data_IF_024659646348
#
_entry.id   IF_024659646348
#
_cell.length_a   1.000
_cell.length_b   1.000
_cell.length_c   1.000
_cell.angle_alpha   90.00
_cell.angle_beta   90.00
_cell.angle_gamma   90.00
#
_symmetry.space_group_name_H-M   'P 1'
#
loop_
_entity.id
_entity.type
_entity.pdbx_description
1 polymer ?
#
# COMPACT_ATOMS: atom_id res chain seq x y z
N UNK A 1 -21.98 -29.34 -11.51
CA UNK A 1 -21.11 -28.26 -10.65
C UNK A 1 -20.04 -28.89 -10.58
N UNK A 2 -19.38 -28.26 -11.89
CA UNK A 2 -17.66 -28.61 -11.98
C UNK A 2 -16.95 -27.03 -12.50
N UNK A 3 -16.37 -26.86 -11.76
CA UNK A 3 -15.46 -25.29 -12.25
C UNK A 3 -14.33 -24.63 -11.12
N UNK A 4 -14.05 -25.47 -10.97
CA UNK A 4 -13.01 -25.47 -9.77
C UNK A 4 -11.31 -25.91 -10.22
N UNK A 5 -11.29 -26.49 -11.57
CA UNK A 5 -10.35 -26.75 -12.38
C UNK A 5 -9.56 -25.37 -12.89
N UNK A 6 -9.87 -24.80 -12.24
CA UNK A 6 -9.07 -22.93 -12.84
C UNK A 6 -8.09 -22.50 -11.87
N UNK A 7 -7.21 -23.50 -11.17
CA UNK A 7 -5.99 -23.00 -10.35
C UNK A 7 -5.14 -24.11 -11.09
N UNK A 8 -4.16 -23.84 -11.78
CA UNK A 8 -3.28 -24.66 -12.42
C UNK A 8 -3.25 -25.23 -13.66
N UNK A 9 -2.75 -24.42 -14.75
CA UNK A 9 -1.67 -24.41 -15.95
C UNK A 9 -0.85 -23.51 -15.57
N UNK A 10 0.22 -24.02 -14.55
CA UNK A 10 0.74 -23.20 -13.10
C UNK A 10 1.57 -21.88 -14.34
N UNK A 11 1.53 -20.71 -13.91
CA UNK A 11 2.41 -19.94 -14.16
C UNK A 11 3.83 -20.38 -13.57
N UNK A 12 4.76 -20.22 -14.61
CA UNK A 12 6.33 -20.65 -14.37
C UNK A 12 6.32 -20.25 -13.14
N UNK A 13 7.40 -20.87 -11.93
CA UNK A 13 8.20 -19.93 -11.15
C UNK A 13 8.85 -18.82 -11.69
N UNK A 14 8.48 -17.13 -10.76
CA UNK A 14 9.46 -16.38 -10.95
C UNK A 14 9.17 -15.38 -12.48
N UNK A 15 8.94 -16.87 -13.27
CA UNK A 15 8.49 -15.72 -14.77
C UNK A 15 7.59 -15.00 -14.63
N UNK A 16 7.94 -13.55 -15.01
CA UNK A 16 6.66 -12.38 -15.08
C UNK A 16 5.92 -13.13 -16.33
N UNK A 17 4.51 -12.95 -16.40
CA UNK A 17 3.27 -13.93 -16.98
C UNK A 17 2.42 -12.47 -17.66
N UNK A 18 2.76 -11.63 -18.78
CA UNK A 18 2.05 -11.05 -19.13
C UNK A 18 0.76 -11.20 -19.41
N UNK A 19 -0.35 -10.58 -19.01
CA UNK A 19 -1.49 -11.01 -19.25
C UNK A 19 -2.31 -12.28 -18.34
N UNK A 20 -1.33 -13.13 -17.75
CA UNK A 20 -1.57 -14.43 -17.25
C UNK A 20 -1.31 -15.65 -18.02
N UNK A 21 -2.72 -15.82 -18.07
CA UNK A 21 -3.00 -17.21 -19.22
C UNK A 21 -3.95 -17.13 -20.41
N UNK A 22 -3.61 -15.66 -20.28
CA UNK A 22 -4.65 -14.86 -21.55
C UNK A 22 -6.27 -15.52 -21.45
N UNK A 23 -6.43 -16.13 -20.38
CA UNK A 23 -7.65 -17.09 -20.35
C UNK A 23 -9.06 -15.68 -20.10
N UNK A 24 -8.63 -14.91 -19.60
CA UNK A 24 -9.48 -14.03 -19.48
C UNK A 24 -10.60 -13.98 -20.18
N UNK A 25 -12.00 -13.80 -19.97
CA UNK A 25 -12.92 -13.37 -20.75
C UNK A 25 -12.83 -11.83 -21.39
N UNK A 26 -12.72 -11.99 -22.88
CA UNK A 26 -13.09 -10.60 -23.79
C UNK A 26 -13.94 -9.37 -22.91
N UNK A 27 -13.21 -8.02 -22.99
CA UNK A 27 -14.36 -7.15 -22.24
C UNK A 27 -15.34 -6.48 -23.20
N UNK A 28 -16.50 -6.34 -23.49
CA UNK A 28 -17.03 -5.77 -24.89
C UNK A 28 -17.32 -4.40 -24.32
N UNK A 29 -17.12 -3.61 -25.61
CA UNK A 29 -17.72 -2.02 -24.63
C UNK A 29 -18.80 -2.15 -24.08
N UNK A 30 -20.12 -2.87 -24.75
CA UNK A 30 -21.01 -2.33 -24.01
C UNK A 30 -21.48 -2.97 -22.19
N UNK A 31 -20.28 -3.87 -21.46
CA UNK A 31 -20.28 -4.57 -20.51
C UNK A 31 -20.31 -3.55 -19.54
N UNK A 32 -21.01 -3.55 -18.46
CA UNK A 32 -21.71 -2.77 -17.50
C UNK A 32 -20.48 -2.01 -16.54
N UNK A 33 -19.65 -2.95 -16.83
CA UNK A 33 -18.32 -2.04 -15.94
C UNK A 33 -17.54 -1.81 -16.48
N UNK A 34 -17.61 -1.08 -17.64
CA UNK A 34 -16.90 -0.06 -18.74
C UNK A 34 -17.05 1.14 -17.96
N UNK A 35 -15.66 1.43 -17.52
CA UNK A 35 -15.84 2.71 -16.91
C UNK A 35 -15.92 2.44 -15.43
N UNK A 36 -15.45 1.96 -14.62
CA UNK A 36 -15.52 1.30 -13.52
C UNK A 36 -13.68 1.92 -12.95
N UNK A 37 -13.74 2.30 -11.64
CA UNK A 37 -12.90 2.63 -10.98
C UNK A 37 -12.21 2.07 -9.55
N UNK A 38 -11.19 2.16 -9.78
CA UNK A 38 -10.24 1.70 -7.98
C UNK A 38 -9.89 3.00 -7.71
N UNK A 39 -10.30 4.13 -7.53
CA UNK A 39 -10.26 5.23 -6.92
C UNK A 39 -9.49 5.41 -5.93
N UNK A 40 -9.92 4.73 -4.42
CA UNK A 40 -8.42 4.80 -3.23
C UNK A 40 -8.46 3.43 -1.98
N UNK A 41 -7.36 3.21 -1.46
CA UNK A 41 -7.63 2.46 -0.23
C UNK A 41 -8.19 3.09 0.75
N UNK A 42 -8.65 2.98 1.76
CA UNK A 42 -8.63 2.96 3.17
C UNK A 42 -8.04 2.20 3.78
N UNK A 43 -7.07 2.86 4.62
CA UNK A 43 -6.61 2.33 6.34
C UNK A 43 -6.96 2.61 7.38
N UNK A 44 -7.59 2.24 8.42
CA UNK A 44 -7.52 3.05 9.79
C UNK A 44 -5.89 2.77 10.09
N UNK A 45 -6.36 4.64 11.62
CA UNK A 45 -4.75 4.68 11.80
C UNK A 45 -5.22 4.98 13.14
N UNK A 46 -4.20 4.63 14.14
CA UNK A 46 -4.90 4.60 15.17
C UNK A 46 -4.41 6.20 16.07
N UNK A 47 -3.51 7.47 15.34
CA UNK A 47 -3.09 8.21 15.68
C UNK A 47 -2.53 9.33 14.25
N UNK A 48 -3.93 9.98 14.38
CA UNK A 48 -3.18 11.01 12.73
C UNK A 48 -2.13 11.79 13.27
N UNK A 49 -1.56 12.18 14.15
CA UNK A 49 -0.54 13.31 14.06
C UNK A 49 0.69 11.81 13.50
N UNK A 50 1.40 11.15 14.08
CA UNK A 50 1.81 10.19 14.12
C UNK A 50 1.80 9.79 12.14
N UNK A 51 0.07 9.48 12.14
CA UNK A 51 0.26 9.11 10.50
C UNK A 51 0.43 9.87 9.50
N UNK A 52 0.18 11.77 9.77
CA UNK A 52 0.51 13.13 8.48
C UNK A 52 1.74 13.00 8.58
N UNK A 53 2.31 13.09 10.22
CA UNK A 53 3.66 13.08 9.56
C UNK A 53 4.03 11.99 8.56
N UNK A 54 4.16 10.94 9.06
CA UNK A 54 4.59 9.92 7.87
C UNK A 54 4.13 10.69 6.03
N UNK A 55 2.88 10.65 6.36
CA UNK A 55 2.68 10.51 4.86
C UNK A 55 2.85 11.85 4.37
N UNK A 56 2.76 12.66 4.97
CA UNK A 56 2.59 14.02 4.44
C UNK A 56 4.09 14.79 4.73
N UNK A 57 4.85 14.40 5.75
CA UNK A 57 5.99 15.25 6.02
C UNK A 57 7.22 14.31 5.45
N UNK A 58 6.73 12.80 5.86
CA UNK A 58 8.21 12.15 5.21
C UNK A 58 7.88 11.52 3.46
N UNK A 59 6.86 11.48 3.58
CA UNK A 59 6.12 10.59 2.00
C UNK A 59 5.97 12.06 1.06
N UNK A 60 5.60 12.97 1.54
CA UNK A 60 5.18 14.24 0.32
C UNK A 60 3.77 14.12 -0.12
N UNK A 61 3.16 13.26 0.75
CA UNK A 61 1.65 13.37 0.20
C UNK A 61 0.99 14.13 0.71
N UNK A 62 -0.32 14.97 0.18
CA UNK A 62 -1.08 16.57 0.71
C UNK A 62 -2.45 15.95 0.88
N UNK A 63 -3.01 16.69 2.29
CA UNK A 63 -4.28 16.55 2.44
C UNK A 63 -4.99 17.01 1.10
N UNK A 64 -6.29 16.66 0.89
CA UNK A 64 -7.33 16.73 -0.52
C UNK A 64 -8.15 17.50 0.29
N UNK A 65 -8.50 16.93 1.32
CA UNK A 65 -9.66 17.20 2.06
C UNK A 65 -9.85 16.37 3.37
N UNK A 66 -10.28 16.72 4.67
CA UNK A 66 -10.14 16.11 6.10
C UNK A 66 -11.78 16.54 6.40
N UNK A 67 -12.79 15.56 6.92
CA UNK A 67 -13.70 15.33 7.51
C UNK A 67 -14.10 14.96 8.69
N UNK A 68 -14.38 15.79 9.71
CA UNK A 68 -14.76 15.07 11.31
C UNK A 68 -16.03 14.46 10.98
N UNK A 69 -16.79 12.95 11.11
CA UNK A 69 -18.28 12.99 11.59
C UNK A 69 -18.86 12.33 12.66
N UNK A 70 -17.96 13.41 13.31
CA UNK A 70 -18.12 12.55 14.80
C UNK A 70 -17.54 11.45 15.92
N UNK A 71 -18.27 10.41 15.11
CA UNK A 71 -17.23 9.52 15.88
C UNK A 71 -15.77 8.60 15.20
N UNK A 72 -15.54 9.21 14.29
CA UNK A 72 -14.07 9.34 13.35
C UNK A 72 -13.64 10.37 12.82
N UNK A 73 -12.82 10.83 11.91
CA UNK A 73 -12.12 11.56 11.37
C UNK A 73 -11.52 11.09 10.08
N UNK A 74 -11.81 11.29 9.03
CA UNK A 74 -10.90 10.58 8.02
C UNK A 74 -10.00 11.99 7.11
N UNK A 75 -9.03 11.42 6.63
CA UNK A 75 -8.00 12.06 5.72
C UNK A 75 -7.58 11.86 5.32
N UNK A 76 -8.04 12.94 3.55
CA UNK A 76 -7.60 12.18 1.99
C UNK A 76 -6.69 12.56 1.46
N UNK A 77 -5.88 11.90 1.43
CA UNK A 77 -4.44 12.35 0.61
C UNK A 77 -3.84 11.97 -0.94
N UNK A 78 -3.53 12.44 -1.10
CA UNK A 78 -2.69 12.36 -2.59
C UNK A 78 -1.67 13.12 -3.04
N UNK A 79 -1.04 13.09 -4.01
CA UNK A 79 0.25 13.52 -4.23
C UNK A 79 -0.37 14.54 -5.20
N UNK A 80 0.15 16.07 -5.21
CA UNK A 80 0.37 17.00 -6.45
C UNK A 80 1.52 16.87 -7.46
N UNK A 81 0.58 16.51 -8.33
CA UNK A 81 1.31 16.27 -9.68
C UNK A 81 1.65 17.16 -10.38
N UNK A 82 1.73 18.30 -10.85
CA UNK A 82 2.63 19.18 -11.44
C UNK A 82 3.08 20.17 -10.15
N UNK A 83 4.32 20.86 -10.79
CA UNK A 83 4.95 22.24 -10.35
C UNK A 83 3.90 23.17 -9.73
N UNK A 84 3.09 22.99 -10.57
CA UNK A 84 1.85 24.39 -10.40
C UNK A 84 1.20 23.79 -8.85
N UNK A 85 0.20 22.65 -8.73
CA UNK A 85 -0.02 22.17 -7.85
C UNK A 85 0.74 21.97 -6.72
N UNK A 86 1.98 22.17 -6.33
CA UNK A 86 2.92 22.32 -5.61
C UNK A 86 3.05 23.45 -5.31
N UNK A 87 2.69 24.68 -5.97
CA UNK A 87 3.56 25.81 -5.89
C UNK A 87 1.91 26.40 -4.91
N UNK A 88 0.51 26.00 -4.87
CA UNK A 88 -0.13 26.34 -4.67
C UNK A 88 -1.20 24.89 -3.87
N UNK A 89 -0.90 24.57 -2.62
CA UNK A 89 -1.67 23.65 -2.51
C UNK A 89 -3.26 23.74 -1.88
N UNK A 90 -3.51 25.05 -1.21
CA UNK A 90 -5.26 25.19 -0.85
C UNK A 90 -5.55 25.02 -2.50
N UNK A 91 -5.27 25.61 -3.32
CA UNK A 91 -5.77 25.83 -4.27
C UNK A 91 -5.86 24.56 -5.45
N UNK A 92 -4.83 23.67 -5.26
CA UNK A 92 -5.06 22.19 -5.96
C UNK A 92 -6.16 21.56 -4.69
N UNK A 93 -6.07 21.72 -3.69
CA UNK A 93 -7.13 21.08 -2.51
C UNK A 93 -8.09 21.29 -3.28
N UNK A 94 -8.75 22.35 -3.18
CA UNK A 94 -9.75 22.52 -3.65
C UNK A 94 -10.55 22.12 -4.84
N UNK A 95 -9.86 22.10 -6.19
CA UNK A 95 -10.20 21.51 -7.63
C UNK A 95 -10.11 20.06 -7.43
N UNK A 96 -8.89 19.39 -6.67
CA UNK A 96 -9.35 17.90 -6.48
C UNK A 96 -10.34 17.53 -5.65
N UNK A 97 -10.81 18.52 -4.44
CA UNK A 97 -11.97 17.90 -3.43
C UNK A 97 -13.38 18.00 -4.39
N UNK A 98 -13.24 19.07 -5.07
CA UNK A 98 -14.44 19.26 -6.09
C UNK A 98 -14.92 18.57 -7.31
N UNK A 99 -16.71 18.16 -7.52
CA UNK A 99 -17.13 17.67 -8.51
C UNK A 99 -16.57 16.18 -8.75
N UNK A 100 -16.34 15.59 -10.61
CA UNK A 100 -15.86 14.56 -10.63
C UNK A 100 -14.57 14.17 -10.50
N UNK A 101 -13.84 15.05 -10.31
CA UNK A 101 -12.22 15.33 -9.89
C UNK A 101 -11.76 14.33 -8.89
N UNK A 102 -12.45 14.50 -7.43
CA UNK A 102 -11.93 13.33 -6.59
C UNK A 102 -11.98 12.02 -7.18
N UNK A 103 -13.62 11.83 -8.01
CA UNK A 103 -13.92 10.23 -8.05
C UNK A 103 -13.14 9.72 -9.29
N UNK A 104 -11.97 11.09 -10.25
CA UNK A 104 -11.62 10.09 -11.32
C UNK A 104 -10.31 10.30 -10.83
N UNK A 105 -9.84 10.40 -9.44
CA UNK A 105 -8.51 10.24 -9.36
C UNK A 105 -7.74 8.92 -8.86
N UNK A 106 -6.74 8.60 -9.01
CA UNK A 106 -6.31 7.78 -8.81
C UNK A 106 -4.98 7.77 -7.73
N UNK A 107 -5.12 6.52 -7.27
CA UNK A 107 -3.64 6.43 -5.54
C UNK A 107 -4.22 7.19 -5.14
N UNK A 108 -5.44 7.28 -4.70
CA UNK A 108 -5.79 8.01 -3.14
C UNK A 108 -5.98 7.14 -2.16
N UNK A 109 -4.95 8.26 -1.16
CA UNK A 109 -5.48 7.02 0.29
C UNK A 109 -6.28 7.91 1.62
N UNK A 110 -7.09 7.13 2.03
CA UNK A 110 -8.21 7.61 2.75
C UNK A 110 -7.64 6.99 4.07
N UNK A 111 -7.18 7.67 5.22
CA UNK A 111 -6.76 7.64 6.35
C UNK A 111 -8.03 7.90 7.37
N UNK A 112 -8.57 6.68 8.09
CA UNK A 112 -9.86 6.92 9.02
C UNK A 112 -9.03 6.62 10.41
N UNK A 113 -8.93 7.57 10.97
CA UNK A 113 -8.84 7.87 12.90
C UNK A 113 -10.43 7.44 13.60
N UNK A 114 -10.34 6.76 14.14
CA UNK A 114 -11.62 6.15 14.99
C UNK A 114 -11.38 7.30 16.51
N UNK A 115 -12.02 7.85 16.95
CA UNK A 115 -11.56 9.02 17.88
C UNK A 115 -11.31 8.27 19.22
N UNK A 116 -10.08 8.27 20.19
CA UNK A 116 -10.26 7.61 21.19
C UNK A 116 -9.29 6.49 21.33
N UNK A 117 -9.19 5.82 19.70
CA UNK A 117 -8.47 4.68 19.66
C UNK A 117 -6.34 5.58 20.02
N UNK A 118 -6.04 6.15 19.89
CA UNK A 118 -4.49 6.50 19.89
C UNK A 118 -4.57 6.51 21.55
N UNK A 119 -5.58 6.51 22.30
CA UNK A 119 -5.38 6.42 24.12
C UNK A 119 -4.02 5.24 24.25
N UNK A 120 -3.87 5.34 25.68
CA UNK A 120 -3.15 4.19 26.25
C UNK A 120 -3.93 3.13 25.75
N UNK A 121 -3.17 1.99 25.97
CA UNK A 121 -3.63 0.45 25.78
C UNK A 121 -4.78 0.68 27.16
N UNK A 122 -4.07 0.76 28.55
CA UNK A 122 -5.25 0.52 29.81
C UNK A 122 -6.06 1.40 29.65
N UNK A 123 -5.79 2.51 29.15
CA UNK A 123 -6.97 3.26 29.01
C UNK A 123 -7.90 3.36 27.96
N UNK A 124 -8.03 1.70 26.99
CA UNK A 124 -9.08 1.64 26.37
C UNK A 124 -8.80 1.78 24.71
N UNK A 125 -7.25 2.09 24.41
CA UNK A 125 -6.88 2.25 22.92
C UNK A 125 -6.20 1.32 22.85
N UNK A 126 -6.02 1.34 21.63
CA UNK A 126 -5.80 -0.41 20.85
C UNK A 126 -4.76 0.16 20.15
N UNK A 127 -3.85 -1.05 19.47
CA UNK A 127 -2.84 -1.49 17.92
C UNK A 127 -3.84 -1.36 16.83
N UNK A 128 -3.20 -0.78 15.76
CA UNK A 128 -3.73 -1.52 14.78
C UNK A 128 -3.26 -3.19 13.97
N UNK A 129 -4.06 -3.87 13.44
CA UNK A 129 -3.45 -4.69 13.05
C UNK A 129 -3.53 -4.61 11.55
N UNK A 130 -1.66 -4.82 11.18
CA UNK A 130 -1.15 -4.40 9.65
C UNK A 130 -1.88 -5.32 8.78
N UNK A 131 -2.15 -6.63 8.92
CA UNK A 131 -3.06 -8.13 7.98
C UNK A 131 -1.73 -8.86 7.81
N UNK A 132 -0.43 -8.45 8.13
CA UNK A 132 1.00 -9.25 7.91
C UNK A 132 1.04 -10.02 9.32
N UNK A 133 0.33 -10.33 10.51
CA UNK A 133 0.61 -11.17 11.37
C UNK A 133 -0.28 -11.92 12.10
N UNK A 134 0.07 -13.41 12.03
CA UNK A 134 -0.99 -14.03 12.62
C UNK A 134 -1.82 -13.98 13.99
N UNK A 135 -2.99 -14.24 14.19
CA UNK A 135 -3.73 -15.48 13.37
C UNK A 135 -4.62 -13.69 12.22
N UNK A 136 -4.26 -13.06 12.50
CA UNK A 136 -5.26 -11.52 11.71
C UNK A 136 -4.52 -11.16 10.15
N UNK A 137 -4.15 -12.24 9.67
CA UNK A 137 -3.47 -12.29 8.07
C UNK A 137 -4.66 -11.35 6.68
N UNK A 138 -4.16 -10.77 6.17
CA UNK A 138 -5.03 -10.08 5.23
C UNK A 138 -4.56 -8.98 4.15
N UNK A 139 -4.72 -7.85 4.32
CA UNK A 139 -4.04 -6.92 3.59
C UNK A 139 -2.23 -6.86 3.55
N UNK A 140 -1.98 -6.94 2.46
CA UNK A 140 -0.31 -6.75 2.47
C UNK A 140 -0.24 -5.30 2.92
N UNK A 141 0.26 -4.52 1.74
CA UNK A 141 0.82 -3.29 1.73
C UNK A 141 0.44 -2.78 0.74
N UNK A 142 0.67 -1.10 1.18
CA UNK A 142 1.06 -0.24 0.10
C UNK A 142 2.17 -0.46 -1.02
N UNK A 143 2.15 0.14 -2.00
CA UNK A 143 3.13 0.15 -3.03
C UNK A 143 3.69 1.76 -3.67
N UNK A 144 4.38 2.32 -3.42
CA UNK A 144 4.87 3.65 -3.95
C UNK A 144 6.00 3.35 -4.58
N UNK A 145 5.84 4.35 -5.85
CA UNK A 145 7.42 4.18 -6.81
C UNK A 145 8.31 5.43 -6.58
N UNK A 146 9.29 5.45 -6.43
CA UNK A 146 10.62 6.03 -5.73
C UNK A 146 11.16 6.46 -6.89
N UNK A 147 12.23 7.67 -7.42
CA UNK A 147 12.85 8.05 -8.52
C UNK A 147 13.79 6.83 -7.75
N UNK A 148 14.87 7.36 -6.32
CA UNK A 148 15.55 6.48 -6.07
C UNK A 148 15.29 5.64 -4.53
N UNK A 149 15.33 4.10 -4.71
CA UNK A 149 14.79 3.70 -3.76
C UNK A 149 15.67 3.52 -2.46
N UNK A 150 17.18 3.85 -2.39
CA UNK A 150 18.52 3.98 -1.44
C UNK A 150 18.16 5.15 -0.53
N UNK A 151 17.63 6.44 -1.37
CA UNK A 151 17.82 7.62 -0.75
C UNK A 151 16.18 7.93 -0.09
N UNK A 152 15.43 7.21 -0.70
CA UNK A 152 14.44 7.33 0.05
C UNK A 152 14.23 6.59 1.74
N UNK A 153 15.23 5.01 1.83
CA UNK A 153 14.96 4.46 2.70
C UNK A 153 15.89 5.24 3.52
N UNK A 154 17.08 5.89 2.92
CA UNK A 154 18.08 7.19 4.16
C UNK A 154 17.11 7.54 4.66
N UNK A 155 16.61 8.41 4.04
CA UNK A 155 15.83 9.39 4.74
C UNK A 155 14.73 9.11 5.48
N UNK A 156 14.08 8.07 5.30
CA UNK A 156 13.20 6.98 6.10
C UNK A 156 13.88 7.11 7.53
N UNK A 157 14.60 6.51 7.02
CA UNK A 157 15.39 5.38 8.64
C UNK A 157 16.54 6.79 9.60
N UNK A 158 16.96 7.91 8.98
CA UNK A 158 17.20 8.96 9.80
C UNK A 158 16.00 9.75 10.50
N UNK A 159 14.82 9.12 9.69
CA UNK A 159 13.53 10.12 10.82
C UNK A 159 12.84 9.19 11.77
N UNK A 160 13.54 7.83 11.74
CA UNK A 160 13.08 6.60 12.82
C UNK A 160 12.40 6.02 12.01
N UNK A 161 11.88 5.77 11.22
CA UNK A 161 11.07 4.89 10.38
C UNK A 161 11.58 4.04 10.39
N UNK A 162 11.15 2.52 10.78
CA UNK A 162 11.44 0.79 10.63
C UNK A 162 11.54 0.60 9.51
N UNK A 163 12.72 -0.13 9.24
CA UNK A 163 12.88 -0.83 7.94
C UNK A 163 12.70 -2.28 8.04
N UNK A 164 11.63 -2.41 7.45
CA UNK A 164 11.01 -4.16 7.26
C UNK A 164 11.72 -4.87 6.50
N UNK A 165 12.49 -4.29 5.69
CA UNK A 165 13.00 -5.05 4.33
C UNK A 165 14.27 -3.80 3.72
N UNK A 166 15.52 -4.76 4.15
CA UNK A 166 16.89 -3.62 3.50
C UNK A 166 16.46 -3.89 1.39
N UNK A 167 16.95 -2.81 1.07
CA UNK A 167 17.48 -2.52 -0.40
C UNK A 167 18.49 -3.92 -0.33
N UNK A 168 18.40 -4.67 -1.37
CA UNK A 168 19.27 -5.52 -2.16
C UNK A 168 19.21 -7.18 -1.24
N UNK A 169 18.34 -6.70 -0.16
CA UNK A 169 17.70 -8.46 0.67
C UNK A 169 16.65 -8.75 -0.01
N UNK A 170 17.00 -9.99 -0.83
CA UNK A 170 16.15 -11.12 -1.12
C UNK A 170 15.33 -12.40 -0.56
N UNK A 171 15.69 -12.87 0.80
CA UNK A 171 15.29 -13.93 1.39
C UNK A 171 13.92 -13.89 2.03
N UNK A 172 13.62 -14.82 2.47
CA UNK A 172 11.84 -15.38 2.40
C UNK A 172 11.80 -14.58 3.46
N UNK A 173 12.37 -13.98 4.60
CA UNK A 173 11.94 -13.38 6.06
C UNK A 173 11.42 -12.35 5.91
N UNK A 174 11.77 -11.65 4.39
CA UNK A 174 11.46 -10.35 4.77
C UNK A 174 9.66 -9.94 3.68
N UNK A 175 10.04 -10.71 3.02
CA UNK A 175 8.44 -11.02 2.63
C UNK A 175 7.08 -11.33 3.60
N UNK A 176 5.84 -11.09 3.52
CA UNK A 176 4.82 -11.03 4.17
C UNK A 176 4.59 -12.69 4.05
N UNK A 177 5.24 -13.63 4.19
CA UNK A 177 5.22 -15.17 3.91
C UNK A 177 6.40 -15.44 5.87
N UNK A 178 4.75 -15.94 6.37
CA UNK A 178 4.99 -15.95 7.80
C UNK A 178 5.30 -17.49 8.31
N UNK A 179 6.22 -17.84 9.02
CA UNK A 179 6.75 -19.19 9.75
C UNK A 179 5.35 -19.23 10.23
N UNK A 180 4.30 -18.91 10.67
CA UNK A 180 3.30 -19.53 11.05
C UNK A 180 2.63 -20.38 10.12
N UNK A 181 2.52 -19.76 8.94
CA UNK A 181 1.78 -20.74 7.66
C UNK A 181 2.80 -21.86 7.44
N UNK A 182 4.36 -21.15 7.25
CA UNK A 182 5.47 -22.32 6.93
C UNK A 182 5.33 -23.71 8.05
N UNK A 183 4.78 -23.66 9.30
CA UNK A 183 5.36 -24.50 10.55
C UNK A 183 3.68 -25.41 9.56
N UNK A 184 2.76 -25.04 9.19
CA UNK A 184 1.38 -25.48 8.49
C UNK A 184 1.49 -26.15 7.56
N UNK A 185 2.62 -25.69 6.74
CA UNK A 185 2.59 -26.71 5.28
C UNK A 185 2.46 -25.66 4.45
N UNK A 186 2.21 -24.22 4.73
CA UNK A 186 1.37 -23.19 3.99
C UNK A 186 3.26 -22.81 3.37
N UNK A 187 2.63 -22.37 1.78
CA UNK A 187 3.70 -21.48 1.03
C UNK A 187 5.48 -21.77 1.33
N UNK A 188 5.26 -23.46 1.43
CA UNK A 188 6.85 -24.16 1.89
C UNK A 188 7.68 -24.28 0.17
N UNK A 189 7.35 -23.41 -0.65
CA UNK A 189 8.01 -23.67 -1.65
C UNK A 189 9.43 -23.08 -1.68
N UNK A 190 9.99 -22.90 -2.31
CA UNK A 190 11.52 -22.26 -2.78
C UNK A 190 10.99 -20.64 -3.32
N UNK A 191 11.71 -19.69 -3.25
CA UNK A 191 11.68 -18.58 -4.14
C UNK A 191 12.38 -18.35 -5.44
N UNK A 192 11.62 -18.66 -6.50
CA UNK A 192 12.56 -18.58 -7.77
C UNK A 192 13.20 -17.33 -7.91
N UNK A 193 14.46 -17.71 -8.67
CA UNK A 193 16.08 -17.12 -8.53
C UNK A 193 15.59 -15.36 -9.11
N UNK A 194 15.10 -15.58 -10.52
CA UNK A 194 14.52 -14.26 -11.15
C UNK A 194 13.21 -13.35 -10.22
N UNK A 195 12.78 -14.01 -9.44
CA UNK A 195 11.79 -13.13 -8.75
C UNK A 195 13.01 -12.71 -6.90
N UNK A 196 13.72 -13.70 -7.16
CA UNK A 196 14.55 -13.10 -5.89
C UNK A 196 15.69 -11.51 -6.24
N UNK A 197 15.36 -11.67 -7.98
CA UNK A 197 16.85 -10.16 -8.27
C UNK A 197 15.15 -9.33 -8.18
N UNK A 198 14.06 -9.50 -8.80
CA UNK A 198 13.73 -8.13 -8.46
C UNK A 198 13.08 -7.56 -6.82
N UNK A 199 13.12 -8.72 -6.23
CA UNK A 199 13.10 -8.37 -4.67
C UNK A 199 14.21 -7.44 -4.17
N UNK A 200 15.40 -7.75 -4.78
CA UNK A 200 16.70 -6.73 -4.29
C UNK A 200 16.53 -5.38 -4.99
N UNK A 201 15.71 -5.05 -5.71
CA UNK A 201 15.39 -4.02 -6.30
C UNK A 201 14.55 -2.97 -5.21
N UNK A 202 13.48 -3.57 -4.64
CA UNK A 202 12.90 -3.04 -3.34
C UNK A 202 13.13 -2.74 -2.42
N UNK A 203 12.50 -2.15 -1.65
CA UNK A 203 12.42 -1.93 -0.14
C UNK A 203 11.41 -1.71 0.50
N UNK A 204 11.09 -1.92 2.12
CA UNK A 204 10.19 -2.00 2.91
C UNK A 204 10.21 -1.23 4.11
N UNK A 205 9.10 -0.21 4.44
CA UNK A 205 9.35 0.18 5.39
C UNK A 205 8.35 -0.01 6.45
N UNK A 206 7.76 0.30 7.41
CA UNK A 206 6.75 0.43 7.86
C UNK A 206 6.20 1.62 8.17
N UNK A 207 4.57 2.28 8.07
CA UNK A 207 4.27 3.47 8.82
C UNK A 207 3.73 2.95 10.32
N UNK A 208 3.36 4.04 10.88
CA UNK A 208 2.91 4.59 12.23
C UNK A 208 2.30 2.98 12.77
N UNK A 209 1.25 2.55 12.45
CA UNK A 209 0.37 1.83 12.80
C UNK A 209 0.56 0.27 12.14
N UNK A 210 2.26 0.16 11.74
CA UNK A 210 3.14 -0.58 11.55
C UNK A 210 2.23 -1.71 9.71
N UNK A 211 1.65 -0.62 9.11
CA UNK A 211 1.50 -1.43 7.78
C UNK A 211 2.44 -1.58 6.75
N UNK A 212 3.29 -2.07 6.05
CA UNK A 212 3.57 -2.15 5.40
C UNK A 212 3.84 -1.34 3.90
N UNK A 213 4.89 -0.26 3.68
CA UNK A 213 4.98 0.06 2.77
C UNK A 213 5.73 -0.15 1.90
N UNK A 214 6.09 -0.37 0.54
CA UNK A 214 6.77 -0.79 -0.69
C UNK A 214 7.03 0.51 -1.35
N UNK A 215 8.81 0.46 -1.10
CA UNK A 215 9.28 1.47 -2.31
C UNK A 215 9.81 0.43 -3.31
N UNK A 216 9.41 0.86 -4.48
CA UNK A 216 9.64 -0.01 -5.96
C UNK A 216 10.25 1.39 -6.37
N UNK A 217 11.23 1.14 -7.07
CA UNK A 217 11.99 1.94 -8.51
C UNK A 217 10.77 2.29 -9.77
N UNK A 218 11.04 3.51 -10.64
CA UNK A 218 10.66 3.91 -11.47
C UNK A 218 10.55 3.08 -12.30
N UNK A 219 11.95 2.45 -12.28
CA UNK A 219 12.55 1.24 -13.66
C UNK A 219 13.26 0.66 -13.26
N UNK A 220 12.96 -0.76 -13.40
CA UNK A 220 13.66 -1.69 -12.72
C UNK A 220 14.80 -2.12 -13.79
N UNK A 221 16.03 -2.23 -13.13
CA UNK A 221 17.13 -2.27 -13.43
C UNK A 221 16.98 -3.68 -14.12
#
# INVERSE_FOLDING_TARGET
MEHLDLISDKAIAGVFNPGGHYKDPPLAESDPTVGYKLNHTMMRIRNPKRSLHFYIDLMGMRTIWTMNTGPFTIYYLAYPPTKQDRADLPDWAAKTSQGSSLLHSRGLLELKHIHGSEKAIEAGGYEMTSGNHPPNLGFGHLGFTVPDVKAAVERLRTAGVRVVKELGFNGRASIPLTDWERQRGVGVDEMAQNYKETLKQVAHVADPDGYIIELVPQIFA
#
